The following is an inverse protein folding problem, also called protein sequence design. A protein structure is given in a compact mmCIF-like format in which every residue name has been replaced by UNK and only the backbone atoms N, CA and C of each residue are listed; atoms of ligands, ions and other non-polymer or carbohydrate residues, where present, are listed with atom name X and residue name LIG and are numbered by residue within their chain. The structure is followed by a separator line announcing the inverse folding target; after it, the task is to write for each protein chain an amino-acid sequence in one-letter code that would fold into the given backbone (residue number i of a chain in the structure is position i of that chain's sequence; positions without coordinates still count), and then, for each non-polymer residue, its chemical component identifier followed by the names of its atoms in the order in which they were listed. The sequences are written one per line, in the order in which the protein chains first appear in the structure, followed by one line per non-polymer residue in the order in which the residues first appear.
data_IF_653624220023
#
_entry.id   IF_653624220023
#
_cell.length_a   1.000
_cell.length_b   1.000
_cell.length_c   1.000
_cell.angle_alpha   90.00
_cell.angle_beta   90.00
_cell.angle_gamma   90.00
#
_symmetry.space_group_name_H-M   'P 1'
#
loop_
_entity.id
_entity.type
_entity.pdbx_description
1 polymer ?
#
# COMPACT_ATOMS: atom_id res chain seq x y z
N UNK A 1 -11.15 -15.88 6.91
CA UNK A 1 -10.69 -14.91 7.18
C UNK A 1 -9.99 -14.15 6.74
N UNK A 2 -9.01 -13.41 6.06
CA UNK A 2 -7.53 -12.86 5.32
C UNK A 2 -6.71 -13.36 6.70
N UNK A 3 -6.59 -12.79 7.81
CA UNK A 3 -6.09 -12.41 8.73
C UNK A 3 -5.39 -13.97 9.33
N UNK A 4 -6.22 -15.15 9.20
CA UNK A 4 -5.98 -16.65 9.38
C UNK A 4 -4.89 -16.67 7.94
N UNK A 5 -5.51 -16.38 6.90
CA UNK A 5 -4.51 -16.70 5.81
C UNK A 5 -3.16 -16.00 5.82
N UNK A 6 -2.84 -15.05 5.89
CA UNK A 6 -1.93 -14.66 6.12
C UNK A 6 -0.80 -15.01 7.58
N UNK A 7 -1.88 -15.45 8.52
CA UNK A 7 -0.98 -16.13 10.05
C UNK A 7 -0.53 -17.15 9.69
N UNK A 8 -1.10 -18.07 8.76
CA UNK A 8 -0.53 -19.59 8.29
C UNK A 8 0.30 -19.56 7.46
N UNK A 9 0.61 -18.32 6.77
CA UNK A 9 1.83 -18.43 5.56
C UNK A 9 3.02 -17.84 6.40
N UNK A 10 3.97 -18.77 5.48
CA UNK A 10 5.20 -18.15 6.12
C UNK A 10 5.92 -17.21 4.85
N UNK A 11 5.42 -17.32 3.81
CA UNK A 11 6.26 -16.75 2.74
C UNK A 11 6.33 -14.84 2.94
N UNK A 12 6.82 -14.99 2.40
CA UNK A 12 7.28 -13.28 2.16
C UNK A 12 6.29 -12.20 1.69
N UNK A 13 5.63 -11.50 2.47
CA UNK A 13 4.46 -10.08 2.21
C UNK A 13 5.13 -9.05 1.69
N UNK A 14 5.01 -8.61 1.18
CA UNK A 14 5.46 -7.27 0.01
C UNK A 14 4.19 -5.92 0.82
N UNK A 15 4.01 -5.13 1.54
CA UNK A 15 3.12 -4.15 2.13
C UNK A 15 3.74 -3.00 1.49
N UNK A 16 3.66 -2.16 0.80
CA UNK A 16 3.97 -1.29 -0.37
C UNK A 16 2.95 -0.33 -0.80
N UNK A 17 3.12 0.81 -1.30
CA UNK A 17 2.26 2.19 -1.72
C UNK A 17 2.54 3.38 -1.27
N UNK A 18 1.91 4.28 -2.04
CA UNK A 18 1.94 5.44 -1.35
C UNK A 18 2.07 5.66 -0.17
N UNK A 19 2.81 6.89 0.17
CA UNK A 19 2.78 7.37 1.37
C UNK A 19 1.54 8.05 2.22
N UNK A 20 0.28 8.21 0.99
CA UNK A 20 -0.91 8.94 1.01
C UNK A 20 -1.47 8.52 -0.30
N UNK A 21 -2.67 9.16 0.12
CA UNK A 21 -3.32 8.45 -1.34
C UNK A 21 -3.88 10.18 -1.93
N UNK A 22 -3.76 10.53 -2.55
CA UNK A 22 -4.09 12.02 -3.51
C UNK A 22 -5.01 11.94 -4.20
N UNK A 23 -5.21 10.65 -5.09
CA UNK A 23 -6.40 10.84 -5.79
C UNK A 23 -6.53 9.35 -6.21
N UNK A 24 -7.74 8.80 -6.45
CA UNK A 24 -7.81 7.47 -7.24
C UNK A 24 -6.77 6.77 -8.49
N UNK A 25 -6.92 7.92 -9.35
CA UNK A 25 -6.18 7.56 -10.71
C UNK A 25 -4.85 7.02 -9.87
N UNK A 26 -3.66 7.61 -9.34
CA UNK A 26 -2.64 7.42 -8.88
C UNK A 26 -2.58 6.35 -8.09
N UNK A 27 -3.40 6.35 -7.22
CA UNK A 27 -3.40 4.72 -6.27
C UNK A 27 -3.86 3.79 -7.23
N UNK A 28 -4.40 3.58 -8.54
CA UNK A 28 -4.70 2.47 -9.09
C UNK A 28 -3.39 2.21 -10.01
N UNK A 29 -2.82 3.36 -10.75
CA UNK A 29 -1.52 3.34 -11.12
C UNK A 29 -0.36 2.24 -10.42
N UNK A 30 -0.07 2.79 -9.54
CA UNK A 30 1.08 2.58 -8.28
C UNK A 30 0.61 1.14 -7.57
N UNK A 31 -0.48 1.05 -7.98
CA UNK A 31 -1.07 -0.71 -7.06
C UNK A 31 -1.44 -1.35 -8.12
N UNK A 32 -1.62 -1.03 -9.91
CA UNK A 32 -1.46 -2.03 -10.47
C UNK A 32 0.35 -2.53 -10.88
N UNK A 33 1.05 -1.34 -11.04
CA UNK A 33 2.62 -1.39 -11.06
C UNK A 33 3.52 -2.30 -10.34
N UNK A 34 2.60 -2.34 -8.99
CA UNK A 34 3.13 -2.76 -7.76
C UNK A 34 2.88 -4.31 -7.96
N UNK A 35 1.85 -4.48 -7.98
CA UNK A 35 1.18 -5.53 -8.22
C UNK A 35 1.65 -6.66 -9.72
N UNK A 36 2.20 -6.09 -10.71
CA UNK A 36 2.58 -6.50 -11.81
C UNK A 36 4.32 -6.72 -11.06
N UNK A 37 4.76 -6.32 -10.71
CA UNK A 37 6.73 -6.66 -10.55
C UNK A 37 6.31 -7.93 -9.15
N UNK A 38 5.44 -7.83 -8.22
CA UNK A 38 4.98 -8.77 -7.25
C UNK A 38 4.61 -10.14 -7.81
N UNK A 39 3.55 -10.35 -8.96
CA UNK A 39 3.13 -11.20 -9.83
C UNK A 39 4.74 -11.92 -10.57
N UNK A 40 5.74 -11.29 -11.09
CA UNK A 40 6.76 -11.50 -11.67
C UNK A 40 7.41 -12.46 -10.93
N UNK A 41 7.45 -12.25 -9.42
CA UNK A 41 8.44 -13.06 -8.99
C UNK A 41 7.64 -13.59 -7.52
N UNK A 42 6.68 -14.15 -8.12
CA UNK A 42 5.56 -14.76 -7.04
C UNK A 42 5.69 -14.33 -5.38
N UNK A 43 5.45 -13.14 -5.43
CA UNK A 43 5.60 -12.46 -4.00
C UNK A 43 4.21 -11.72 -3.62
N UNK A 44 3.50 -12.18 -2.34
CA UNK A 44 2.39 -12.02 -1.93
C UNK A 44 2.19 -9.91 -2.04
N UNK A 45 1.33 -9.67 -1.99
CA UNK A 45 1.12 -7.95 -2.17
C UNK A 45 -0.07 -7.40 -1.17
N UNK A 46 0.33 -6.47 -0.58
CA UNK A 46 -0.74 -5.63 0.35
C UNK A 46 -0.38 -4.27 -0.35
N UNK A 47 -1.49 -3.53 -0.82
CA UNK A 47 -1.27 -2.50 -0.93
C UNK A 47 -1.16 -1.28 0.26
N UNK A 48 -0.62 -0.39 0.25
CA UNK A 48 -0.60 0.06 1.54
C UNK A 48 -0.63 1.84 1.11
N UNK A 49 -1.68 2.63 1.69
CA UNK A 49 -1.84 3.91 1.25
C UNK A 49 -2.09 4.75 2.45
N UNK A 50 -2.16 5.83 3.56
CA UNK A 50 -2.26 6.40 4.68
C UNK A 50 -3.56 7.20 3.75
N UNK A 51 -4.96 7.38 4.19
CA UNK A 51 -6.08 8.45 4.01
C UNK A 51 -5.46 9.73 4.38
N UNK A 52 -4.91 10.45 5.41
CA UNK A 52 -4.58 11.53 6.36
C UNK A 52 -3.70 10.79 6.96
N UNK A 53 -2.85 12.43 6.90
CA UNK A 53 -1.35 12.13 7.80
C UNK A 53 -1.51 13.65 9.13
N UNK A 54 -1.94 12.70 10.47
CA UNK A 54 -2.16 13.37 11.34
C UNK A 54 -0.69 14.20 12.09
N UNK A 55 0.07 13.63 11.68
CA UNK A 55 1.19 14.30 12.45
C UNK A 55 2.58 15.06 11.41
N UNK A 56 1.28 16.23 10.65
CA UNK A 56 2.25 17.20 9.98
C UNK A 56 2.86 18.46 10.93
N UNK A 57 4.07 18.72 10.66
CA UNK A 57 4.68 20.13 10.68
C UNK A 57 4.16 21.16 11.35
N UNK A 58 3.17 21.62 10.05
CA UNK A 58 2.65 22.68 9.61
C UNK A 58 1.22 22.47 9.69
N UNK A 59 0.60 23.05 10.22
CA UNK A 59 -1.03 23.65 10.06
C UNK A 59 -1.55 23.56 8.40
N UNK A 60 -1.19 24.16 8.04
CA UNK A 60 -1.76 24.26 6.21
C UNK A 60 -0.77 23.32 5.80
N UNK A 61 0.03 22.20 6.14
CA UNK A 61 0.48 21.25 5.10
C UNK A 61 -0.79 20.23 4.60
N UNK A 62 -0.54 20.07 3.40
CA UNK A 62 -1.59 18.65 2.79
C UNK A 62 -1.61 17.30 3.70
N UNK A 63 -2.43 16.85 4.10
CA UNK A 63 -2.37 16.03 4.80
C UNK A 63 -2.63 14.63 4.27
N UNK A 64 -3.75 15.03 3.25
CA UNK A 64 -4.73 13.33 2.10
C UNK A 64 -5.86 14.27 2.76
#
# INVERSE_FOLDING_TARGET
MLYEAIKKDESFILIAGPCVTENEQMAFDIAGEVKRICNKYDLKYIFKASYRKANRSRLDSFTG
#
